data_IF_203265763726
#
_entry.id   IF_203265763726
#
_cell.length_a   1.000
_cell.length_b   1.000
_cell.length_c   1.000
_cell.angle_alpha   90.00
_cell.angle_beta   90.00
_cell.angle_gamma   90.00
#
_symmetry.space_group_name_H-M   'P 1'
#
loop_
_entity.id
_entity.type
_entity.pdbx_description
1 polymer ?
#
# COMPACT_ATOMS: atom_id res chain seq x y z
N UNK A 1 -12.42 -4.08 26.48
CA UNK A 1 -13.51 -4.04 25.01
C UNK A 1 -12.52 -3.29 24.62
N UNK A 2 -12.65 -1.94 25.19
CA UNK A 2 -12.01 -0.39 24.57
C UNK A 2 -10.32 -0.90 24.15
N UNK A 3 -9.70 -1.23 25.21
CA UNK A 3 -8.19 -1.57 25.07
C UNK A 3 -7.81 -2.61 23.66
N UNK A 4 -8.80 -3.86 23.26
CA UNK A 4 -8.60 -4.08 22.39
C UNK A 4 -8.86 -3.91 21.03
N UNK A 5 -9.68 -2.98 21.12
CA UNK A 5 -10.00 -2.27 19.81
C UNK A 5 -9.18 -1.03 19.25
N UNK A 6 -8.92 -0.24 20.27
CA UNK A 6 -7.75 0.32 20.02
C UNK A 6 -6.35 -0.34 20.00
N UNK A 7 -5.60 -1.21 20.20
CA UNK A 7 -4.64 -1.90 20.04
C UNK A 7 -5.18 -2.99 18.63
N UNK A 8 -6.23 -2.82 18.22
CA UNK A 8 -6.14 -3.57 16.64
C UNK A 8 -6.13 -2.30 15.65
N UNK A 9 -6.69 -0.95 16.35
CA UNK A 9 -6.65 -0.14 15.21
C UNK A 9 -4.83 0.58 15.38
N UNK A 10 -4.17 0.46 16.38
CA UNK A 10 -3.11 1.02 16.30
C UNK A 10 -2.21 -0.03 15.72
N UNK A 11 -2.43 -1.21 15.36
CA UNK A 11 -1.40 -2.03 14.79
C UNK A 11 -1.80 -2.11 13.07
N UNK A 12 -3.12 -2.01 13.11
CA UNK A 12 -3.36 -1.56 11.42
C UNK A 12 -2.71 -0.61 10.89
N UNK A 13 -2.87 1.06 11.66
CA UNK A 13 -1.80 1.91 11.67
C UNK A 13 -0.81 2.02 11.53
N UNK A 14 0.11 0.97 11.98
CA UNK A 14 1.87 0.16 12.22
C UNK A 14 2.25 -0.15 10.93
N UNK A 15 0.96 -1.05 10.30
CA UNK A 15 1.39 -1.53 9.33
C UNK A 15 0.92 -0.88 7.86
N UNK A 16 -0.11 0.02 8.29
CA UNK A 16 -0.45 0.72 7.17
C UNK A 16 0.63 1.76 6.79
N UNK A 17 1.75 2.37 7.76
CA UNK A 17 3.06 3.35 8.10
C UNK A 17 3.90 2.77 6.95
N UNK A 18 3.76 1.20 7.26
CA UNK A 18 5.19 0.41 6.66
C UNK A 18 5.03 -0.07 5.56
N UNK A 19 3.68 -0.37 5.03
CA UNK A 19 3.39 -0.44 3.46
C UNK A 19 3.39 1.38 2.58
N UNK A 20 3.06 2.65 3.60
CA UNK A 20 3.63 3.53 2.78
C UNK A 20 5.35 3.95 2.55
N UNK A 21 6.07 3.36 3.58
CA UNK A 21 7.06 3.27 3.32
C UNK A 21 7.81 2.36 2.35
N UNK A 22 7.39 1.49 2.06
CA UNK A 22 7.31 0.42 0.91
C UNK A 22 6.91 1.13 -0.38
N UNK A 23 5.89 1.79 -0.60
CA UNK A 23 5.61 2.75 -2.00
C UNK A 23 6.63 3.38 -2.32
N UNK A 24 7.12 4.40 -0.61
CA UNK A 24 8.15 5.63 -1.39
C UNK A 24 9.05 5.22 -1.70
N UNK A 25 9.35 4.30 -1.08
CA UNK A 25 10.89 3.39 -1.68
C UNK A 25 10.78 2.49 -3.29
N UNK A 26 9.43 2.29 -3.78
CA UNK A 26 9.45 1.81 -5.24
C UNK A 26 9.41 3.24 -5.59
N UNK A 27 8.75 4.01 -5.57
CA UNK A 27 8.64 5.79 -6.21
C UNK A 27 10.34 5.76 -6.74
N UNK A 28 10.90 6.06 -5.41
CA UNK A 28 12.55 6.32 -5.54
C UNK A 28 13.59 4.85 -6.56
N UNK A 29 12.70 3.95 -6.47
CA UNK A 29 13.46 2.69 -7.25
C UNK A 29 13.33 3.03 -8.60
N UNK A 30 11.84 2.97 -9.00
CA UNK A 30 11.36 3.36 -10.69
C UNK A 30 11.93 4.58 -11.04
N UNK A 31 11.68 5.56 -10.13
CA UNK A 31 13.17 6.79 -10.67
C UNK A 31 14.49 6.48 -10.95
N UNK A 32 15.04 6.03 -10.03
CA UNK A 32 16.51 5.69 -10.56
C UNK A 32 16.21 4.63 -11.66
N UNK A 33 15.46 3.47 -11.97
CA UNK A 33 15.35 3.05 -13.37
C UNK A 33 15.02 3.43 -14.68
N UNK A 34 14.26 4.75 -14.42
CA UNK A 34 13.97 5.28 -15.54
C UNK A 34 14.91 6.30 -16.14
N UNK A 35 15.74 6.84 -15.13
CA UNK A 35 17.40 7.00 -15.13
C UNK A 35 17.98 6.87 -16.21
N UNK A 36 18.59 5.18 -15.76
CA UNK A 36 19.24 4.50 -15.97
C UNK A 36 18.55 3.52 -17.31
N UNK A 37 17.43 3.79 -17.77
CA UNK A 37 16.68 2.84 -19.22
C UNK A 37 16.46 1.77 -18.45
N UNK A 38 16.28 0.97 -17.26
CA UNK A 38 16.29 -0.20 -17.16
C UNK A 38 14.60 -0.12 -16.79
N UNK A 39 13.76 -1.01 -17.22
CA UNK A 39 12.16 -1.44 -16.90
C UNK A 39 12.37 -1.88 -15.60
N UNK A 40 11.77 -2.47 -14.10
CA UNK A 40 11.35 -2.73 -12.96
C UNK A 40 11.47 -3.96 -13.42
N UNK A 41 12.00 -4.87 -12.08
CA UNK A 41 11.29 -6.37 -12.24
C UNK A 41 10.31 -6.55 -12.22
N UNK A 42 9.78 -7.78 -12.74
CA UNK A 42 8.22 -8.24 -12.63
C UNK A 42 7.88 -8.35 -11.35
N UNK A 43 8.70 -8.90 -10.54
CA UNK A 43 8.59 -9.49 -9.18
C UNK A 43 7.94 -8.20 -8.12
N UNK A 44 9.00 -7.44 -8.25
CA UNK A 44 8.64 -5.45 -7.83
C UNK A 44 6.93 -5.32 -8.26
N UNK A 45 6.63 -5.48 -9.23
CA UNK A 45 5.25 -4.95 -9.69
C UNK A 45 4.30 -6.01 -8.68
N UNK A 46 4.62 -7.20 -9.25
CA UNK A 46 3.44 -8.01 -8.35
C UNK A 46 3.71 -7.76 -7.21
N UNK A 47 4.84 -8.34 -6.31
CA UNK A 47 4.60 -7.98 -4.61
C UNK A 47 4.25 -6.15 -4.52
N UNK A 48 4.40 -5.21 -5.50
CA UNK A 48 3.67 -4.07 -4.70
C UNK A 48 2.08 -4.02 -5.03
N UNK A 49 1.40 -4.94 -5.52
CA UNK A 49 0.15 -4.86 -6.16
C UNK A 49 -0.67 -5.93 -5.05
N UNK A 50 0.11 -6.88 -4.61
CA UNK A 50 -0.22 -7.45 -3.14
C UNK A 50 -0.42 -6.76 -2.01
N UNK A 51 0.71 -5.82 -1.50
CA UNK A 51 0.66 -5.16 -0.61
C UNK A 51 -0.11 -3.53 -0.75
N UNK A 52 -0.88 -3.22 -1.71
CA UNK A 52 -1.72 -2.43 -2.12
C UNK A 52 -3.24 -2.83 -1.85
N UNK A 53 -2.94 -4.00 -2.25
CA UNK A 53 -4.54 -4.79 -2.07
C UNK A 53 -5.02 -5.20 -0.83
N UNK A 54 -3.82 -5.16 0.08
CA UNK A 54 -4.00 -5.55 1.39
C UNK A 54 -4.25 -4.57 2.26
N UNK A 55 -3.77 -3.29 2.04
CA UNK A 55 -3.84 -2.00 2.38
C UNK A 55 -5.40 -1.38 2.02
N UNK A 56 -5.99 -1.61 1.18
CA UNK A 56 -7.09 -1.40 0.46
C UNK A 56 -7.92 -2.29 1.58
N UNK A 57 -8.19 -3.39 1.63
CA UNK A 57 -9.04 -4.12 2.35
C UNK A 57 -8.64 -3.91 3.85
N UNK A 58 -7.79 -3.27 4.56
CA UNK A 58 -7.78 -2.68 5.56
C UNK A 58 -8.49 -1.77 5.85
N UNK A 59 -7.88 -0.51 4.65
CA UNK A 59 -9.20 0.80 4.60
C UNK A 59 -10.59 0.74 4.83
N UNK A 60 -10.87 -0.39 3.81
CA UNK A 60 -12.18 -0.79 3.64
C UNK A 60 -13.08 -1.30 4.84
N UNK A 61 -12.49 -2.34 5.54
CA UNK A 61 -12.39 -2.68 7.38
C UNK A 61 -12.85 -1.19 8.13
N UNK A 62 -12.31 -0.83 7.96
CA UNK A 62 -12.73 0.58 9.19
C UNK A 62 -13.39 1.71 8.35
N UNK A 63 -13.47 1.84 7.14
CA UNK A 63 -14.20 2.99 6.57
C UNK A 63 -14.86 2.29 5.34
N UNK A 64 -15.90 1.81 5.15
CA UNK A 64 -16.26 0.82 3.84
C UNK A 64 -17.14 1.73 3.10
N UNK A 65 -17.11 1.93 1.62
CA UNK A 65 -17.94 2.70 0.34
C UNK A 65 -17.35 3.46 0.01
N UNK A 66 -15.89 3.70 0.42
CA UNK A 66 -15.06 5.14 -0.13
C UNK A 66 -14.90 4.97 -1.43
N UNK A 67 -14.52 5.99 -2.34
CA UNK A 67 -13.87 6.42 -3.54
C UNK A 67 -12.46 6.08 -3.91
N UNK A 68 -11.96 5.19 -2.44
CA UNK A 68 -10.44 5.06 -2.35
C UNK A 68 -9.76 4.04 -3.14
N UNK A 69 -10.53 2.70 -3.19
CA UNK A 69 -10.35 1.37 -3.40
C UNK A 69 -10.95 1.84 -5.09
N UNK A 70 -11.36 2.42 -5.77
CA UNK A 70 -11.59 2.83 -6.93
C UNK A 70 -10.81 3.54 -7.58
N UNK A 71 -10.23 4.69 -6.96
CA UNK A 71 -9.01 5.55 -7.03
C UNK A 71 -7.95 4.70 -7.48
N UNK A 72 -7.63 4.92 -6.50
CA UNK A 72 -5.70 3.16 -6.34
C UNK A 72 -6.06 2.42 -7.61
N UNK A 73 -7.10 1.43 -7.43
CA UNK A 73 -6.76 0.60 -8.70
C UNK A 73 -6.66 0.96 -9.94
N UNK A 74 -7.21 2.56 -10.56
CA UNK A 74 -7.09 3.10 -11.42
C UNK A 74 -5.98 3.59 -11.83
N UNK A 75 -5.19 3.64 -10.96
CA UNK A 75 -3.47 3.49 -11.31
C UNK A 75 -2.66 2.70 -11.30
N UNK A 76 -2.87 1.71 -11.07
CA UNK A 76 -2.09 0.38 -11.89
C UNK A 76 -1.50 0.03 -13.51
#
# INVERSE_FOLDING_TARGET
>A
MQDKDTKEMLADLIWLNAVIATELIQITENTSQILRKSPPPESCIVEHNDLRRTALAMAEKYRPGTKLGQHILKHQ
#
